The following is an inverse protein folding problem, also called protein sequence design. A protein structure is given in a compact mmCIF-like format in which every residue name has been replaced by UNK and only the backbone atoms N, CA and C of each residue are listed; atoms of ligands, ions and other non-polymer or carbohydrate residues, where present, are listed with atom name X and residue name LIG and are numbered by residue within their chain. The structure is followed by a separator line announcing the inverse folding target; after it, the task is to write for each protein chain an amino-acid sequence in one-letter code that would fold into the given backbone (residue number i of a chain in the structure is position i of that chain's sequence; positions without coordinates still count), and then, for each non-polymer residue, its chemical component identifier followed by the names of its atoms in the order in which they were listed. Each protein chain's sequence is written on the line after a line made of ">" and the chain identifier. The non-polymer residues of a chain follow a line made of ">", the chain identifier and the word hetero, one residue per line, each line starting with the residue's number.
data_IF_655360019342
#
_entry.id   IF_655360019342
#
_cell.length_a   1.000
_cell.length_b   1.000
_cell.length_c   1.000
_cell.angle_alpha   90.00
_cell.angle_beta   90.00
_cell.angle_gamma   90.00
#
_symmetry.space_group_name_H-M   'P 1'
#
loop_
_entity.id
_entity.type
_entity.pdbx_description
1 polymer ?
#
# COMPACT_ATOMS: atom_id res chain seq x y z
N UNK A 1 13.73 14.33 20.41
CA UNK A 1 15.11 13.61 19.06
C UNK A 1 14.25 12.26 20.01
N UNK A 2 13.37 11.16 19.20
CA UNK A 2 13.36 10.10 19.49
C UNK A 2 13.58 9.20 18.90
N UNK A 3 14.11 8.00 19.48
CA UNK A 3 15.16 6.89 19.15
C UNK A 3 14.54 5.97 18.54
N UNK A 4 15.17 4.66 17.03
CA UNK A 4 14.55 3.96 16.46
C UNK A 4 14.74 2.55 17.87
N UNK A 5 14.67 2.02 18.80
CA UNK A 5 14.78 1.27 19.54
C UNK A 5 13.78 0.53 20.26
N UNK A 6 12.35 0.88 20.41
CA UNK A 6 11.81 0.48 21.49
C UNK A 6 10.58 -0.93 21.36
N UNK A 7 10.74 -1.80 20.42
CA UNK A 7 10.07 -2.62 19.78
C UNK A 7 10.75 -4.03 19.57
N UNK A 8 10.96 -4.43 20.49
CA UNK A 8 11.88 -6.24 20.79
C UNK A 8 11.50 -6.44 22.10
N UNK A 9 10.36 -6.55 22.67
CA UNK A 9 10.27 -8.00 23.52
C UNK A 9 9.13 -8.38 23.92
N UNK A 10 9.75 -9.86 23.86
CA UNK A 10 8.48 -10.91 23.26
C UNK A 10 9.24 -12.67 22.25
N UNK A 11 10.39 -12.93 23.41
CA UNK A 11 10.50 -14.18 22.88
C UNK A 11 9.67 -14.98 22.93
N UNK A 12 9.11 -15.89 21.94
CA UNK A 12 8.51 -17.12 22.15
C UNK A 12 9.57 -18.29 22.24
N UNK A 13 9.82 -18.64 22.96
CA UNK A 13 10.84 -20.44 23.41
C UNK A 13 9.45 -21.44 22.66
N UNK A 14 10.13 -22.17 21.76
CA UNK A 14 9.67 -23.82 21.04
C UNK A 14 9.94 -24.28 21.98
N UNK A 15 8.81 -25.09 22.27
CA UNK A 15 8.61 -26.13 23.44
C UNK A 15 7.95 -27.44 22.58
N UNK A 16 9.12 -28.22 22.30
CA UNK A 16 7.54 -29.49 21.66
C UNK A 16 7.33 -30.54 23.10
N UNK A 17 5.73 -30.43 23.04
CA UNK A 17 5.41 -32.09 23.87
C UNK A 17 3.85 -31.88 23.31
N UNK A 18 3.36 -33.59 23.09
CA UNK A 18 2.28 -33.71 22.84
C UNK A 18 1.48 -34.10 23.91
N UNK A 19 -0.32 -33.86 23.15
CA UNK A 19 -1.19 -34.81 23.73
C UNK A 19 -1.97 -33.84 25.00
N UNK A 20 -3.54 -33.47 24.63
CA UNK A 20 -4.60 -34.20 24.93
C UNK A 20 -5.66 -33.08 25.30
N UNK A 21 -6.59 -32.65 24.44
CA UNK A 21 -7.95 -32.65 24.22
C UNK A 21 -8.50 -31.47 24.77
N UNK A 22 -9.02 -30.55 24.34
CA UNK A 22 -9.60 -29.39 24.98
C UNK A 22 -10.45 -29.18 23.53
N UNK A 23 -12.00 -29.97 23.78
CA UNK A 23 -13.12 -29.10 22.90
C UNK A 23 -13.41 -27.86 23.12
N UNK A 24 -13.02 -26.94 22.10
CA UNK A 24 -13.63 -25.64 22.41
C UNK A 24 -14.54 -25.59 20.62
N UNK A 25 -16.02 -25.37 20.62
CA UNK A 25 -16.60 -24.88 19.57
C UNK A 25 -16.15 -24.70 17.93
N UNK A 26 -16.21 -26.06 17.55
CA UNK A 26 -16.83 -25.48 15.71
C UNK A 26 -17.73 -24.23 15.41
N UNK A 27 -17.44 -23.32 15.48
CA UNK A 27 -17.52 -22.25 15.29
C UNK A 27 -17.13 -22.57 13.42
N UNK A 28 -18.39 -22.05 12.77
CA UNK A 28 -18.14 -22.57 11.23
C UNK A 28 -16.52 -20.94 11.08
N UNK A 29 -15.16 -21.51 11.12
CA UNK A 29 -14.42 -20.90 10.36
C UNK A 29 -14.61 -20.53 9.01
N UNK A 30 -15.48 -19.70 8.67
CA UNK A 30 -16.31 -19.23 7.18
C UNK A 30 -14.45 -18.56 6.60
N UNK A 31 -13.85 -19.46 6.23
CA UNK A 31 -12.42 -18.66 5.20
C UNK A 31 -13.12 -17.44 4.69
N UNK A 32 -13.14 -16.39 5.38
CA UNK A 32 -13.66 -15.24 4.47
C UNK A 32 -12.15 -15.43 3.08
N UNK A 33 -12.57 -15.81 2.10
CA UNK A 33 -11.36 -15.56 1.30
C UNK A 33 -10.91 -14.48 1.77
N UNK A 34 -8.98 -14.11 1.96
CA UNK A 34 -8.20 -12.63 1.88
C UNK A 34 -8.75 -12.30 0.38
N UNK A 35 -9.26 -10.96 0.02
CA UNK A 35 -9.81 -10.73 -1.38
C UNK A 35 -7.89 -10.60 -1.85
N UNK A 36 -8.02 -11.51 -2.79
CA UNK A 36 -6.13 -11.82 -3.82
C UNK A 36 -6.19 -10.59 -4.17
N UNK A 37 -5.10 -10.35 -3.71
CA UNK A 37 -4.22 -9.14 -4.07
C UNK A 37 -4.02 -9.10 -5.71
N UNK A 38 -3.89 -8.47 -6.70
CA UNK A 38 -3.67 -8.36 -7.53
C UNK A 38 -2.41 -8.45 -7.81
N UNK A 39 -1.46 -8.32 -6.99
CA UNK A 39 -0.44 -8.31 -7.29
C UNK A 39 0.57 -9.28 -6.35
N UNK A 40 1.87 -10.30 -6.74
CA UNK A 40 2.47 -10.75 -5.75
C UNK A 40 3.12 -10.19 -5.02
N UNK A 41 3.56 -11.19 -3.87
CA UNK A 41 4.11 -10.90 -2.43
C UNK A 41 5.28 -9.86 -2.30
N UNK A 42 5.96 -10.28 -3.22
CA UNK A 42 7.35 -9.42 -4.07
C UNK A 42 6.49 -8.32 -4.55
N UNK A 43 6.28 -8.05 -5.78
CA UNK A 43 5.74 -7.24 -6.06
C UNK A 43 5.00 -5.64 -5.27
N UNK A 44 3.96 -6.44 -4.13
CA UNK A 44 3.70 -5.56 -3.24
C UNK A 44 4.74 -4.55 -2.22
N UNK A 45 5.47 -5.89 -1.76
CA UNK A 45 6.69 -5.52 -0.90
C UNK A 45 8.18 -4.29 -1.92
N UNK A 46 8.06 -4.82 -3.13
CA UNK A 46 8.48 -3.51 -3.87
C UNK A 46 7.79 -2.39 -4.57
N UNK A 47 6.51 -2.50 -4.46
CA UNK A 47 5.76 -1.28 -4.57
C UNK A 47 5.69 0.19 -3.40
N UNK A 48 5.43 -1.20 -1.78
CA UNK A 48 5.13 -0.41 -0.72
C UNK A 48 6.81 0.31 -0.45
N UNK A 49 8.08 -0.21 -1.13
CA UNK A 49 9.13 0.53 -0.59
C UNK A 49 9.39 1.88 -1.87
N UNK A 50 8.60 1.31 -2.82
CA UNK A 50 8.82 2.76 -3.64
C UNK A 50 8.20 3.85 -3.06
N UNK A 51 6.37 3.93 -2.94
CA UNK A 51 5.54 4.58 -2.33
C UNK A 51 6.62 5.43 -1.01
N UNK A 52 6.87 4.59 -0.17
CA UNK A 52 7.76 4.97 0.71
C UNK A 52 8.99 5.75 0.53
N UNK A 53 9.76 5.77 -0.64
CA UNK A 53 10.48 7.05 -0.90
C UNK A 53 9.86 8.10 -1.97
N UNK A 54 8.37 8.04 -2.31
CA UNK A 54 7.78 9.57 -3.27
C UNK A 54 7.50 10.18 -1.64
N UNK A 55 6.97 9.45 -0.88
CA UNK A 55 6.09 10.14 0.43
C UNK A 55 6.70 9.30 1.62
N UNK A 56 7.79 10.10 2.46
CA UNK A 56 7.65 9.40 3.66
C UNK A 56 6.61 9.44 4.50
N UNK A 57 6.43 7.81 5.29
CA UNK A 57 5.29 7.63 5.49
C UNK A 57 3.73 7.19 4.78
N UNK A 58 4.36 6.85 3.60
CA UNK A 58 3.03 6.49 2.93
C UNK A 58 2.68 5.03 3.10
N UNK A 59 3.46 4.23 3.91
CA UNK A 59 2.90 2.56 4.08
C UNK A 59 2.18 2.68 5.22
N UNK A 60 2.30 3.91 6.36
CA UNK A 60 1.75 3.69 7.63
C UNK A 60 0.32 4.41 7.20
N UNK A 61 0.28 5.56 6.59
CA UNK A 61 -1.10 6.14 6.35
C UNK A 61 -1.61 4.72 5.13
N UNK A 62 -1.31 3.54 5.06
CA UNK A 62 -2.02 2.69 3.86
C UNK A 62 -1.98 3.26 2.23
N UNK A 63 -1.59 3.62 2.13
CA UNK A 63 -0.96 3.90 0.44
C UNK A 63 -1.27 2.68 -0.61
N UNK A 64 -0.16 1.78 -0.23
CA UNK A 64 0.12 0.66 -0.47
C UNK A 64 -1.47 -0.30 -0.89
N UNK A 65 -2.40 -0.42 0.34
CA UNK A 65 -3.46 -0.49 0.56
C UNK A 65 -4.32 0.09 -0.52
N UNK A 66 -4.43 1.32 -0.39
CA UNK A 66 -4.97 1.94 -1.30
C UNK A 66 -4.58 1.77 -2.94
N UNK A 67 -3.80 1.39 -3.46
CA UNK A 67 -2.83 0.86 -4.95
C UNK A 67 -3.85 -0.67 -5.01
N UNK A 68 -3.80 -1.23 -4.48
CA UNK A 68 -4.00 -2.61 -4.16
C UNK A 68 -5.71 -3.05 -4.56
N UNK A 69 -6.38 -1.93 -3.82
CA UNK A 69 -8.23 -1.67 -4.01
C UNK A 69 -8.09 -1.34 -5.12
N UNK A 70 -8.07 0.25 -5.91
CA UNK A 70 -8.38 -0.03 -6.98
C UNK A 70 -7.80 -0.19 -7.91
N UNK A 71 -6.30 -0.62 -7.82
CA UNK A 71 -6.10 -1.65 -8.95
C UNK A 71 -6.54 -3.37 -9.21
N UNK A 72 -7.93 -3.42 -8.31
CA UNK A 72 -8.80 -4.65 -8.82
C UNK A 72 -10.34 -3.64 -9.20
N UNK A 73 -10.46 -2.88 -9.21
CA UNK A 73 -11.48 -2.22 -9.32
C UNK A 73 -11.48 -1.45 -10.96
N UNK A 74 -12.67 -1.78 -12.41
CA UNK A 74 -12.62 -0.45 -13.30
C UNK A 74 -12.86 0.56 -12.99
N UNK A 75 -12.04 1.45 -14.03
CA UNK A 75 -11.39 1.28 -15.29
C UNK A 75 -9.86 0.60 -14.56
N UNK A 76 -9.42 0.75 -14.03
CA UNK A 76 -7.57 0.96 -13.32
C UNK A 76 -7.35 -1.01 -13.36
N UNK A 77 -7.85 -1.60 -13.57
CA UNK A 77 -8.20 -3.12 -13.34
C UNK A 77 -7.24 -3.73 -15.34
N UNK A 78 -7.53 -2.59 -15.74
CA UNK A 78 -6.89 -3.06 -16.58
C UNK A 78 -5.36 -2.72 -17.36
N UNK A 79 -5.31 -1.65 -17.91
CA UNK A 79 -3.91 -1.18 -18.80
C UNK A 79 -3.00 -0.87 -17.34
N UNK A 80 -3.64 0.15 -16.40
CA UNK A 80 -2.95 0.45 -15.06
C UNK A 80 -2.45 -0.71 -14.46
N UNK A 81 -3.28 -1.43 -13.89
CA UNK A 81 -2.59 -2.79 -12.74
C UNK A 81 -1.66 -3.52 -13.59
N UNK A 82 -1.94 -3.63 -15.11
CA UNK A 82 -0.43 -4.61 -15.74
C UNK A 82 0.71 -3.37 -15.84
N UNK A 83 0.73 -2.11 -15.90
CA UNK A 83 1.68 -0.96 -15.78
C UNK A 83 2.14 -0.83 -14.54
N UNK A 84 1.58 -1.21 -13.31
CA UNK A 84 1.96 -1.39 -12.39
C UNK A 84 3.04 -2.83 -11.80
N UNK A 85 2.75 -3.78 -11.98
CA UNK A 85 3.12 -4.91 -12.11
C UNK A 85 4.07 -4.76 -12.88
N UNK A 86 4.31 -4.83 -14.06
CA UNK A 86 5.87 -4.21 -15.08
C UNK A 86 6.46 -3.45 -14.18
N UNK A 87 5.99 -2.49 -14.04
CA UNK A 87 6.94 -1.37 -12.79
C UNK A 87 7.27 -2.54 -11.54
N UNK A 88 6.64 -2.56 -10.76
CA UNK A 88 7.35 -3.09 -9.51
C UNK A 88 8.34 -4.51 -10.37
N UNK A 89 7.72 -5.15 -11.13
CA UNK A 89 9.31 -6.26 -11.47
C UNK A 89 10.31 -5.83 -11.95
N UNK A 90 10.39 -4.76 -12.83
CA UNK A 90 11.61 -4.22 -13.75
C UNK A 90 12.14 -3.12 -12.15
N UNK A 91 11.31 -2.43 -11.34
CA UNK A 91 12.46 -2.16 -9.95
C UNK A 91 13.54 -2.87 -9.23
N UNK A 92 12.37 -4.17 -9.01
CA UNK A 92 12.86 -5.68 -8.42
C UNK A 92 14.12 -6.05 -9.34
N UNK A 93 14.07 -6.00 -10.64
CA UNK A 93 15.53 -6.68 -11.80
C UNK A 93 16.26 -5.69 -11.43
N UNK A 94 16.22 -4.32 -11.69
CA UNK A 94 16.99 -3.42 -11.80
C UNK A 94 18.20 -3.84 -10.18
N UNK A 95 17.30 -3.62 -9.54
CA UNK A 95 17.81 -3.64 -7.95
C UNK A 95 18.74 -5.27 -8.24
N UNK A 96 18.23 -6.08 -8.03
CA UNK A 96 18.92 -7.79 -8.48
C UNK A 96 20.34 -7.22 -9.16
N UNK A 97 19.78 -6.65 -10.45
CA UNK A 97 21.21 -6.83 -11.64
C UNK A 97 21.90 -5.42 -11.22
N UNK A 98 22.07 -4.24 -10.09
CA UNK A 98 23.06 -3.52 -10.11
C UNK A 98 23.92 -3.51 -8.43
N UNK A 99 22.53 -4.14 -7.82
CA UNK A 99 23.21 -5.04 -6.14
C UNK A 99 23.16 -5.85 -5.28
N UNK A 100 21.88 -6.69 -6.36
CA UNK A 100 22.29 -8.13 -5.99
C UNK A 100 21.45 -8.66 -5.09
N UNK A 101 20.37 -7.54 -4.51
CA UNK A 101 19.31 -7.41 -3.40
C UNK A 101 18.19 -7.11 -3.55
N UNK A 102 17.20 -7.55 -3.02
CA UNK A 102 15.40 -7.17 -3.60
C UNK A 102 15.62 -5.40 -3.21
N UNK A 103 14.60 -4.71 -4.26
CA UNK A 103 14.52 -3.71 -3.96
C UNK A 103 14.43 -3.08 -2.83
N UNK A 104 13.34 -3.48 -2.20
CA UNK A 104 13.20 -3.18 -0.94
C UNK A 104 13.82 -3.74 0.51
N UNK A 105 15.36 -4.29 0.35
CA UNK A 105 16.33 -4.51 1.01
C UNK A 105 17.52 -3.86 0.68
N UNK A 106 17.34 -2.28 -0.40
CA UNK A 106 18.19 -1.68 -0.89
C UNK A 106 18.01 -0.77 0.37
N UNK A 107 19.74 0.36 0.50
CA UNK A 107 19.19 1.50 0.99
C UNK A 107 18.61 2.60 0.24
N UNK A 108 17.76 3.47 0.99
CA UNK A 108 16.99 4.98 0.65
C UNK A 108 18.33 5.08 -0.66
N UNK A 109 18.98 5.55 -0.65
CA UNK A 109 19.56 6.66 -1.27
C UNK A 109 19.93 5.45 -2.92
N UNK A 110 20.17 4.26 -2.52
CA UNK A 110 20.26 3.47 -3.34
C UNK A 110 18.38 2.97 -4.42
N UNK A 111 17.51 2.95 -3.86
CA UNK A 111 16.20 3.21 -4.25
C UNK A 111 15.89 4.12 -4.53
N UNK A 112 16.12 5.48 -4.51
CA UNK A 112 15.91 7.18 -5.00
C UNK A 112 16.75 6.38 -6.36
N UNK A 113 18.49 6.37 -6.18
CA UNK A 113 18.71 6.01 -7.98
C UNK A 113 18.07 5.21 -8.87
N UNK A 114 17.40 4.33 -8.32
CA UNK A 114 17.14 3.61 -9.61
C UNK A 114 15.51 4.18 -9.47
N UNK A 115 15.02 5.18 -8.78
CA UNK A 115 13.91 5.71 -9.20
C UNK A 115 13.79 6.50 -10.26
N UNK A 116 14.89 7.35 -10.22
CA UNK A 116 15.43 8.48 -10.59
C UNK A 116 15.38 7.98 -11.96
N UNK A 117 16.14 6.49 -12.79
CA UNK A 117 16.15 6.23 -13.90
C UNK A 117 14.93 5.63 -14.43
N UNK A 118 13.88 5.39 -13.79
CA UNK A 118 12.23 5.77 -14.37
C UNK A 118 11.91 7.30 -14.31
N UNK A 119 12.25 7.88 -13.45
CA UNK A 119 11.62 8.98 -14.00
C UNK A 119 12.28 9.61 -15.19
N UNK A 120 13.28 9.49 -15.45
CA UNK A 120 14.13 10.47 -16.70
C UNK A 120 13.63 8.97 -17.76
N UNK A 121 13.19 8.38 -17.74
CA UNK A 121 12.97 7.18 -18.78
C UNK A 121 13.84 6.85 -19.56
N UNK A 122 14.91 6.27 -18.79
CA UNK A 122 16.34 5.34 -19.36
C UNK A 122 15.86 3.90 -19.47
N UNK A 123 14.85 3.41 -18.70
CA UNK A 123 14.47 1.86 -18.86
C UNK A 123 14.41 1.85 -21.14
N UNK A 124 14.48 0.77 -21.65
CA UNK A 124 14.57 0.90 -22.51
C UNK A 124 14.00 -0.71 -22.79
N UNK A 125 12.20 -0.54 -22.54
CA UNK A 125 11.85 -1.91 -22.54
C UNK A 125 10.35 -1.60 -23.70
N UNK A 126 9.88 -2.26 -24.65
CA UNK A 126 9.47 -2.49 -25.46
C UNK A 126 8.18 -2.12 -24.96
N UNK A 127 6.88 -1.56 -25.43
CA UNK A 127 5.44 -1.53 -24.70
C UNK A 127 5.83 -1.03 -23.16
N UNK A 128 6.71 -0.48 -22.54
CA UNK A 128 6.38 0.27 -21.24
C UNK A 128 7.69 1.54 -21.56
N UNK A 129 6.76 2.47 -20.13
CA UNK A 129 8.02 3.29 -19.82
C UNK A 129 7.88 4.02 -18.80
N UNK A 130 9.04 3.42 -18.22
CA UNK A 130 9.33 3.78 -16.79
C UNK A 130 9.05 5.61 -16.53
N UNK A 131 9.04 6.28 -17.26
CA UNK A 131 8.38 7.59 -16.61
C UNK A 131 7.06 7.54 -16.21
N UNK A 132 6.24 6.78 -17.57
CA UNK A 132 4.89 6.85 -17.20
C UNK A 132 4.67 5.76 -15.94
N UNK A 133 4.93 4.92 -15.43
CA UNK A 133 5.15 4.64 -14.21
C UNK A 133 5.32 4.98 -13.21
N UNK A 134 5.94 5.72 -13.53
CA UNK A 134 6.70 6.88 -11.94
C UNK A 134 5.86 7.90 -12.23
N UNK A 135 5.17 8.51 -13.15
CA UNK A 135 4.00 9.04 -13.18
C UNK A 135 2.52 8.46 -12.11
N UNK A 136 2.74 7.15 -12.93
CA UNK A 136 1.25 6.78 -12.27
C UNK A 136 1.15 6.30 -10.79
N UNK A 137 3.15 5.59 -10.42
CA UNK A 137 3.07 5.54 -8.87
C UNK A 137 3.24 7.16 -8.25
N UNK A 138 3.56 8.03 -8.30
CA UNK A 138 3.75 9.55 -8.00
C UNK A 138 1.93 9.94 -7.28
N UNK A 139 1.24 9.34 -8.74
CA UNK A 139 -0.61 9.89 -8.65
C UNK A 139 -1.00 9.29 -7.52
N UNK A 140 -1.08 7.70 -7.52
CA UNK A 140 -1.46 6.77 -6.60
C UNK A 140 -0.78 7.16 -5.47
N UNK A 141 0.22 7.44 -4.92
CA UNK A 141 0.52 8.05 -3.65
C UNK A 141 -0.01 9.11 -3.26
N UNK A 142 -0.09 10.18 -3.95
CA UNK A 142 -0.80 11.52 -3.05
C UNK A 142 -2.51 11.42 -3.95
N UNK A 143 -2.90 10.56 -4.42
CA UNK A 143 -4.50 9.98 -4.16
C UNK A 143 -4.48 9.45 -2.90
N UNK A 144 -3.97 8.26 -2.58
CA UNK A 144 -3.46 7.56 -1.10
C UNK A 144 -3.20 8.64 0.48
N UNK A 145 -2.48 9.00 0.17
CA UNK A 145 -2.38 10.17 1.26
C UNK A 145 -3.63 10.97 1.43
N UNK A 146 -4.08 12.23 0.32
CA UNK A 146 -4.87 13.18 0.49
C UNK A 146 -6.19 12.66 -0.06
N UNK A 147 -6.73 11.27 -0.29
CA UNK A 147 -8.17 11.35 -0.70
C UNK A 147 -9.00 10.82 0.89
N UNK A 148 -10.14 10.61 0.84
CA UNK A 148 -11.18 10.43 2.25
C UNK A 148 -10.96 8.57 2.37
N UNK A 149 -10.15 8.42 4.14
CA UNK A 149 -10.15 7.57 4.15
C UNK A 149 -10.79 6.69 4.11
N UNK A 150 -12.54 6.61 3.86
CA UNK A 150 -13.03 5.29 3.02
C UNK A 150 -12.69 5.05 1.88
N UNK A 151 -11.42 5.08 1.11
CA UNK A 151 -10.78 4.54 -0.25
C UNK A 151 -9.78 4.00 0.00
N UNK A 152 -9.10 3.49 1.57
CA UNK A 152 -8.80 2.56 1.88
C UNK A 152 -7.00 3.43 1.98
N UNK A 153 -6.83 4.38 2.11
CA UNK A 153 -5.63 5.05 2.18
C UNK A 153 -5.96 6.06 3.35
N UNK A 154 -4.56 7.14 3.54
CA UNK A 154 -4.95 8.06 4.04
C UNK A 154 -5.73 7.88 5.87
N UNK A 155 -4.69 6.34 6.10
CA UNK A 155 -5.58 5.79 7.67
C UNK A 155 -5.52 6.91 8.98
N UNK A 156 -6.77 7.25 9.04
CA UNK A 156 -7.24 7.93 10.22
C UNK A 156 -7.70 9.23 9.98
N UNK A 157 -7.26 9.52 8.75
CA UNK A 157 -7.40 10.83 8.13
C UNK A 157 -6.07 11.90 8.47
N UNK A 158 -5.33 10.90 8.70
CA UNK A 158 -3.88 12.07 9.22
C UNK A 158 -3.02 12.59 7.83
N UNK A 159 -3.84 12.24 6.41
CA UNK A 159 -3.20 13.05 5.55
C UNK A 159 -3.62 14.52 5.40
N UNK A 160 -5.04 14.29 5.92
CA UNK A 160 -5.72 15.23 5.69
C UNK A 160 -5.21 16.37 7.17
N UNK A 161 -4.85 16.30 8.33
CA UNK A 161 -3.70 16.46 9.20
C UNK A 161 -2.92 17.78 8.65
N UNK A 162 -1.81 16.75 7.94
CA UNK A 162 -0.83 17.00 7.71
C UNK A 162 -1.09 18.53 6.68
N UNK A 163 -1.82 18.81 6.11
CA UNK A 163 -2.40 19.50 5.16
C UNK A 163 -3.40 20.60 5.83
N UNK A 164 -3.29 20.28 6.74
CA UNK A 164 -4.11 21.46 7.92
C UNK A 164 -5.90 21.46 7.17
N UNK A 165 -6.39 20.08 6.92
CA UNK A 165 -7.83 20.04 6.25
C UNK A 165 -8.49 19.00 7.32
N UNK A 166 -10.05 19.49 7.67
CA UNK A 166 -10.53 18.48 8.01
C UNK A 166 -11.23 18.04 7.03
N UNK A 167 -11.99 16.60 7.16
CA UNK A 167 -12.85 15.26 6.22
C UNK A 167 -13.88 16.72 5.74
N UNK A 168 -14.24 16.21 4.73
CA UNK A 168 -14.85 17.29 3.97
C UNK A 168 -16.24 17.50 4.54
N UNK A 169 -16.65 18.70 4.97
CA UNK A 169 -18.11 19.19 5.56
C UNK A 169 -19.18 18.27 4.73
N UNK A 170 -19.42 17.68 3.75
CA UNK A 170 -20.23 17.03 3.62
C UNK A 170 -20.27 15.27 3.85
N UNK A 171 -19.34 14.68 4.36
CA UNK A 171 -19.29 13.56 5.48
C UNK A 171 -20.14 14.35 6.72
N UNK A 172 -21.37 14.15 7.30
CA UNK A 172 -21.99 14.09 8.12
C UNK A 172 -21.06 13.46 9.50
N UNK A 173 -21.03 14.29 10.31
CA UNK A 173 -19.98 13.51 11.52
C UNK A 173 -20.75 12.65 12.06
N UNK A 174 -21.68 11.83 12.16
CA UNK A 174 -22.93 11.18 12.73
C UNK A 174 -24.01 10.56 11.77
N UNK A 175 -23.61 9.28 11.20
CA UNK A 175 -24.62 8.29 11.19
C UNK A 175 -24.81 8.10 12.24
N UNK A 176 -25.45 8.68 12.96
CA UNK A 176 -26.67 8.18 14.23
C UNK A 176 -27.54 8.50 14.13
N UNK A 177 -28.35 7.44 13.67
CA UNK A 177 -29.98 7.76 13.65
C UNK A 177 -30.44 9.08 13.91
N UNK A 178 -30.88 9.22 12.53
CA UNK A 178 -32.14 10.15 12.41
C UNK A 178 -32.93 9.62 11.76
N UNK A 179 -33.80 8.91 11.80
CA UNK A 179 -35.08 8.46 11.63
C UNK A 179 -35.72 10.00 11.78
N UNK A 180 -36.18 10.49 10.46
CA UNK A 180 -37.53 11.52 10.74
C UNK A 180 -36.87 13.10 10.24
N UNK A 181 -36.48 13.45 8.70
CA UNK A 181 -37.41 14.64 8.61
C UNK A 181 -37.38 14.42 6.85
N UNK A 182 -38.30 14.82 6.39
CA UNK A 182 -38.44 14.72 4.90
C UNK A 182 -37.56 15.93 4.80
N UNK A 183 -36.59 15.32 3.19
CA UNK A 183 -36.52 16.73 2.53
C UNK A 183 -37.17 16.16 0.94
N UNK A 184 -37.51 17.46 0.19
CA UNK A 184 -38.77 17.17 -1.15
C UNK A 184 -37.49 16.69 -1.94
N UNK A 185 -37.99 16.42 -2.80
CA UNK A 185 -37.41 16.07 -4.29
C UNK A 185 -37.98 17.21 -5.25
#
# INVERSE_FOLDING_TARGET
>A
MISRRAWLAGTVSIAAGAGLVGWWGAGSSGSFATPSSPFAATERQTLAAAVERIFPGAVELGVPEYIDTWLKVRPFSGAVARGFKRGASHLERLARETHQAAFAALSGEQQDKILEQFERGELKVPNFTGRGFFQYLVQFTLEGLFSDPKYGGNRDGKGFELIGRHACHWAPSSISSRSEAGLPY
#
